data_IF_948422089843
#
_entry.id   IF_948422089843
#
_cell.length_a   1.000
_cell.length_b   1.000
_cell.length_c   1.000
_cell.angle_alpha   90.00
_cell.angle_beta   90.00
_cell.angle_gamma   90.00
#
_symmetry.space_group_name_H-M   'P 1'
#
loop_
_entity.id
_entity.type
_entity.pdbx_description
1 polymer ?
#
# COMPACT_ATOMS: atom_id res chain seq x y z
N UNK A 1 9.06 -11.06 -5.46
CA UNK A 1 7.62 -10.65 -6.31
C UNK A 1 7.51 -9.18 -5.90
N UNK A 2 7.57 -8.82 -4.55
CA UNK A 2 7.16 -7.73 -3.86
C UNK A 2 7.56 -6.45 -4.33
N UNK A 3 8.58 -6.36 -4.83
CA UNK A 3 9.52 -5.47 -5.53
C UNK A 3 8.93 -5.05 -6.85
N UNK A 4 8.10 -6.21 -7.42
CA UNK A 4 7.38 -5.66 -8.69
C UNK A 4 6.02 -5.19 -8.41
N UNK A 5 5.53 -5.30 -7.51
CA UNK A 5 4.34 -4.88 -6.91
C UNK A 5 3.05 -5.70 -7.72
N UNK A 6 3.88 -7.17 -7.64
CA UNK A 6 3.25 -8.39 -8.23
C UNK A 6 2.78 -9.29 -7.30
N UNK A 7 1.74 -9.57 -7.29
CA UNK A 7 0.63 -10.75 -6.74
C UNK A 7 1.48 -12.31 -7.58
N UNK A 8 0.79 -13.31 -7.11
CA UNK A 8 1.29 -14.34 -6.81
C UNK A 8 2.40 -15.39 -6.35
N UNK A 9 2.34 -15.10 -5.30
CA UNK A 9 3.12 -15.99 -3.98
C UNK A 9 2.52 -17.60 -4.88
N UNK A 10 4.12 -18.15 -4.80
CA UNK A 10 3.88 -19.36 -5.07
C UNK A 10 3.56 -20.95 -4.28
N UNK A 11 2.77 -20.00 -3.63
CA UNK A 11 1.55 -21.35 -2.83
C UNK A 11 0.04 -20.36 -2.74
N UNK A 12 -0.32 -21.31 -2.23
CA UNK A 12 -2.16 -20.56 -2.57
C UNK A 12 -2.51 -19.67 -1.46
N UNK A 13 -1.24 -19.72 -0.24
CA UNK A 13 -2.35 -19.03 0.85
C UNK A 13 -0.69 -17.44 0.95
N UNK A 14 -0.53 -17.55 -0.61
CA UNK A 14 0.53 -16.36 -0.97
C UNK A 14 1.95 -15.83 0.29
N UNK A 15 1.59 -14.96 1.05
CA UNK A 15 2.46 -14.07 1.77
C UNK A 15 2.54 -14.71 3.29
N UNK A 16 1.24 -15.37 3.20
CA UNK A 16 1.20 -15.91 4.56
C UNK A 16 2.03 -17.44 5.01
N UNK A 17 2.32 -17.69 3.69
CA UNK A 17 3.14 -19.20 3.79
C UNK A 17 4.26 -19.15 4.54
N UNK A 18 5.10 -20.11 5.66
CA UNK A 18 5.44 -20.28 6.02
C UNK A 18 7.13 -19.69 5.32
N UNK A 19 7.43 -20.57 4.23
CA UNK A 19 8.23 -20.37 3.40
C UNK A 19 8.75 -18.82 2.50
N UNK A 20 7.75 -18.14 2.24
CA UNK A 20 7.78 -17.41 1.27
C UNK A 20 7.78 -16.15 2.43
N UNK A 21 7.42 -16.37 4.02
CA UNK A 21 6.95 -15.05 4.83
C UNK A 21 8.06 -15.90 5.74
N UNK A 22 9.05 -15.89 6.40
CA UNK A 22 9.28 -17.15 7.98
C UNK A 22 9.08 -16.06 8.90
N UNK A 23 9.48 -15.02 8.90
CA UNK A 23 9.48 -14.57 10.05
C UNK A 23 9.16 -12.85 10.23
N UNK A 24 9.07 -12.18 11.19
CA UNK A 24 8.52 -10.68 11.58
C UNK A 24 9.35 -9.85 10.06
N UNK A 25 10.56 -10.07 10.35
CA UNK A 25 11.50 -9.33 9.70
C UNK A 25 11.49 -9.38 8.29
N UNK A 26 11.13 -10.61 7.49
CA UNK A 26 11.06 -10.89 5.93
C UNK A 26 9.33 -10.01 5.79
N UNK A 27 8.71 -9.98 6.78
CA UNK A 27 7.35 -9.47 6.40
C UNK A 27 7.58 -7.67 6.13
N UNK A 28 8.54 -7.07 7.21
CA UNK A 28 8.85 -5.88 7.17
C UNK A 28 9.64 -5.36 5.80
N UNK A 29 10.35 -6.21 5.88
CA UNK A 29 11.27 -6.49 4.20
C UNK A 29 10.61 -6.53 2.80
N UNK A 30 9.82 -7.02 2.87
CA UNK A 30 8.62 -7.31 2.02
C UNK A 30 7.84 -6.18 1.93
N UNK A 31 7.21 -5.71 2.74
CA UNK A 31 6.36 -3.96 2.62
C UNK A 31 7.70 -3.33 1.84
N UNK A 32 8.73 -3.33 2.83
CA UNK A 32 9.51 -2.13 2.10
C UNK A 32 9.71 -2.20 0.99
N UNK A 33 10.05 -3.62 0.57
CA UNK A 33 10.16 -3.48 -1.17
C UNK A 33 8.90 -3.31 -1.84
N UNK A 34 7.49 -3.57 -1.36
CA UNK A 34 6.58 -2.84 -2.28
C UNK A 34 6.11 -1.34 -2.27
N UNK A 35 6.37 -0.65 -0.88
CA UNK A 35 6.62 0.51 -1.16
C UNK A 35 8.15 0.94 -2.02
N UNK A 36 9.30 0.74 -1.83
CA UNK A 36 10.47 0.91 -2.61
C UNK A 36 9.96 1.48 -4.15
N UNK A 37 9.42 0.95 -4.89
CA UNK A 37 9.85 1.49 -6.63
C UNK A 37 8.31 2.77 -6.57
N UNK A 38 7.10 2.72 -6.53
CA UNK A 38 6.28 3.92 -6.03
C UNK A 38 6.46 4.66 -5.63
N UNK A 39 7.59 4.51 -4.25
CA UNK A 39 7.84 5.50 -3.97
C UNK A 39 9.03 6.94 -4.82
N UNK A 40 10.15 5.74 -4.94
CA UNK A 40 11.18 6.52 -5.59
C UNK A 40 10.67 6.94 -6.97
N UNK A 41 9.63 6.43 -7.60
CA UNK A 41 9.26 7.01 -9.14
C UNK A 41 8.35 8.08 -8.49
N UNK A 42 7.97 8.59 -7.43
CA UNK A 42 7.26 10.15 -7.25
C UNK A 42 8.45 11.19 -7.09
N UNK A 43 9.87 10.49 -6.36
CA UNK A 43 11.07 11.14 -6.73
C UNK A 43 11.72 11.74 -7.75
N UNK A 44 11.50 10.58 -9.13
CA UNK A 44 12.07 10.35 -9.95
C UNK A 44 11.64 11.57 -10.48
N UNK A 45 9.99 11.78 -10.43
CA UNK A 45 9.46 12.56 -11.62
C UNK A 45 9.64 14.04 -11.21
N UNK A 46 10.04 14.33 -9.69
CA UNK A 46 10.21 16.05 -9.53
C UNK A 46 11.82 16.33 -10.08
N UNK A 47 12.39 15.25 -10.07
CA UNK A 47 13.29 15.27 -10.62
C UNK A 47 14.03 15.66 -12.03
N UNK A 48 13.18 14.98 -13.10
CA UNK A 48 13.07 14.93 -14.22
C UNK A 48 12.16 16.08 -14.59
N UNK A 49 11.38 16.66 -14.02
CA UNK A 49 11.08 17.90 -14.71
C UNK A 49 11.59 19.34 -14.08
N UNK A 50 12.70 18.62 -13.46
CA UNK A 50 14.00 20.00 -12.89
C UNK A 50 13.53 21.05 -11.79
N UNK A 51 11.87 20.67 -11.53
CA UNK A 51 11.68 21.51 -10.48
C UNK A 51 11.30 20.99 -9.37
N UNK A 52 12.51 20.21 -8.65
CA UNK A 52 11.84 19.44 -7.33
C UNK A 52 10.43 20.24 -6.51
N UNK A 53 10.14 21.12 -6.37
CA UNK A 53 9.43 22.11 -5.28
C UNK A 53 8.14 21.68 -6.08
N UNK A 54 7.73 21.48 -6.83
CA UNK A 54 6.44 21.44 -8.12
C UNK A 54 6.02 19.68 -7.83
N UNK A 55 7.05 19.13 -7.22
CA UNK A 55 6.68 17.81 -7.10
C UNK A 55 6.15 17.47 -5.90
N UNK A 56 6.47 18.27 -4.95
CA UNK A 56 6.23 17.88 -3.58
C UNK A 56 4.53 17.85 -3.12
N UNK A 57 4.27 18.72 -3.90
CA UNK A 57 2.30 18.34 -4.19
C UNK A 57 2.25 17.08 -4.46
N UNK A 58 2.20 16.46 -5.11
CA UNK A 58 2.27 15.08 -5.37
C UNK A 58 2.28 14.14 -4.34
N UNK A 59 3.58 13.90 -3.96
CA UNK A 59 4.38 13.37 -2.94
C UNK A 59 3.20 13.81 -1.70
N UNK A 60 3.11 15.11 -1.30
CA UNK A 60 2.27 15.15 0.08
C UNK A 60 0.73 14.80 -0.16
N UNK A 61 0.11 14.59 -1.51
CA UNK A 61 -1.23 13.88 -1.19
C UNK A 61 -1.15 13.19 -1.78
N UNK A 62 -0.50 11.93 -2.01
CA UNK A 62 -0.64 10.82 -2.13
C UNK A 62 0.01 10.19 -0.99
N UNK A 63 0.40 10.66 -0.41
CA UNK A 63 1.14 10.03 1.53
C UNK A 63 0.04 10.40 2.21
N UNK A 64 -1.02 11.50 2.28
CA UNK A 64 -2.20 11.86 3.00
C UNK A 64 -2.64 11.25 3.11
N UNK A 65 -3.37 10.67 1.59
CA UNK A 65 -4.31 9.76 1.57
C UNK A 65 -3.62 8.02 2.31
N UNK A 66 -2.47 8.23 2.31
CA UNK A 66 -2.02 7.00 2.84
C UNK A 66 -2.20 7.07 4.25
N UNK A 67 -1.54 8.05 5.04
CA UNK A 67 -1.81 8.39 6.43
C UNK A 67 -3.47 8.19 6.51
N UNK A 68 -4.32 8.82 5.96
CA UNK A 68 -5.47 8.59 6.24
C UNK A 68 -6.33 7.11 5.74
N UNK A 69 -5.95 6.67 5.07
CA UNK A 69 -5.91 5.01 5.21
C UNK A 69 -5.62 4.17 6.33
N UNK A 70 -4.59 4.34 6.70
CA UNK A 70 -3.59 3.57 7.90
C UNK A 70 -4.57 4.35 9.21
N UNK A 71 -4.78 5.54 9.55
CA UNK A 71 -5.46 5.66 10.44
C UNK A 71 -6.71 5.33 10.41
N UNK A 72 -7.47 5.01 9.40
CA UNK A 72 -8.45 4.47 9.31
C UNK A 72 -8.68 3.04 9.80
N UNK A 73 -7.79 2.12 9.20
CA UNK A 73 -7.16 1.01 9.51
C UNK A 73 -7.04 0.57 11.25
N UNK A 74 -6.02 1.40 11.63
CA UNK A 74 -5.87 1.10 13.29
C UNK A 74 -6.59 2.29 13.93
N UNK A 75 -8.04 1.96 14.03
CA UNK A 75 -8.91 2.70 14.68
C UNK A 75 -9.35 1.46 15.41
N UNK A 76 -9.82 0.35 15.18
CA UNK A 76 -10.22 -0.98 15.95
C UNK A 76 -9.16 -1.29 16.37
N UNK A 77 -9.57 -2.36 17.00
CA UNK A 77 -8.24 -3.00 17.89
C UNK A 77 -8.05 -4.35 16.87
N UNK A 78 -6.74 -4.50 16.47
CA UNK A 78 -5.26 -5.44 16.24
C UNK A 78 -5.26 -6.65 16.86
N UNK A 79 -6.23 -7.49 17.12
CA UNK A 79 -5.82 -8.66 17.81
C UNK A 79 -5.73 -9.88 17.42
N UNK A 80 -5.21 -10.82 17.78
CA UNK A 80 -5.05 -11.86 16.75
C UNK A 80 -6.46 -12.65 16.70
N UNK A 81 -6.84 -13.05 15.47
CA UNK A 81 -8.34 -13.29 14.83
C UNK A 81 -7.49 -14.82 13.88
N UNK A 82 -9.08 -15.14 13.30
CA UNK A 82 -9.42 -16.50 12.79
C UNK A 82 -8.53 -15.88 11.11
N UNK A 83 -7.41 -16.66 11.07
CA UNK A 83 -6.52 -16.50 9.55
C UNK A 83 -5.94 -15.12 9.79
N UNK A 84 -5.18 -14.47 10.85
CA UNK A 84 -4.49 -13.86 11.07
C UNK A 84 -2.84 -14.79 11.80
N UNK A 85 -2.01 -14.71 10.37
CA UNK A 85 -0.65 -15.53 11.49
C UNK A 85 0.20 -14.98 12.74
N UNK A 86 -0.12 -15.93 13.60
CA UNK A 86 1.09 -15.50 15.02
C UNK A 86 2.42 -14.75 15.05
N UNK A 87 3.18 -15.42 13.91
CA UNK A 87 4.33 -14.93 13.37
C UNK A 87 4.18 -13.56 13.35
N UNK A 88 3.55 -12.90 12.47
CA UNK A 88 3.12 -11.47 12.33
C UNK A 88 2.40 -10.46 13.27
N UNK A 89 1.29 -11.23 13.95
CA UNK A 89 0.51 -10.54 14.89
C UNK A 89 -0.51 -9.38 13.74
N UNK A 90 -1.59 -9.12 15.00
CA UNK A 90 -2.67 -8.11 14.27
C UNK A 90 -1.97 -6.88 13.28
N UNK A 91 -0.79 -6.26 13.97
CA UNK A 91 -0.41 -4.83 13.78
C UNK A 91 0.02 -5.10 12.55
N UNK A 92 0.99 -5.80 12.44
CA UNK A 92 1.57 -6.40 11.04
C UNK A 92 0.73 -6.72 10.03
N UNK A 93 -0.45 -7.26 10.43
CA UNK A 93 -1.24 -8.52 9.02
C UNK A 93 -2.10 -7.10 9.09
N UNK A 94 -2.42 -6.01 9.59
CA UNK A 94 -3.16 -4.90 9.28
C UNK A 94 -2.41 -3.69 8.43
N UNK A 95 -0.99 -3.57 9.01
CA UNK A 95 -0.35 -2.82 7.55
C UNK A 95 0.11 -3.23 6.50
N UNK A 96 0.28 -4.24 6.81
CA UNK A 96 0.39 -5.20 5.50
C UNK A 96 -1.02 -4.85 4.22
N UNK A 97 -1.80 -5.66 5.18
CA UNK A 97 -3.45 -5.05 4.18
C UNK A 97 -3.74 -4.21 3.55
N UNK A 98 -3.08 -3.01 4.38
CA UNK A 98 -3.21 -1.17 3.93
C UNK A 98 -2.49 -0.91 2.73
N UNK A 99 -0.98 -1.37 3.24
CA UNK A 99 0.27 -0.96 1.98
C UNK A 99 -0.09 -1.88 0.55
N UNK A 100 -0.52 -2.99 0.90
CA UNK A 100 -0.47 -4.09 -0.56
C UNK A 100 -2.27 -3.32 -1.09
N UNK A 101 -2.56 -2.89 -0.40
CA UNK A 101 -3.57 -2.50 -1.30
C UNK A 101 -3.73 -1.11 -1.92
N UNK A 102 -2.79 -0.22 -0.64
CA UNK A 102 -2.59 1.34 -1.75
C UNK A 102 -1.59 1.61 -2.31
N UNK A 103 -0.68 0.12 -2.67
CA UNK A 103 0.67 -0.03 -3.96
C UNK A 103 0.19 -1.45 -4.95
N UNK A 104 -1.44 -1.57 -4.76
CA UNK A 104 -1.80 -2.52 -5.82
C UNK A 104 -1.48 -3.56 -6.34
N UNK A 105 -0.51 -4.26 -5.17
CA UNK A 105 -0.07 -5.35 -5.11
C UNK A 105 -0.87 -6.54 -4.82
N UNK A 106 -1.62 -6.85 -4.06
CA UNK A 106 -2.85 -8.21 -4.28
C UNK A 106 -1.96 -8.89 -3.55
N UNK A 107 -0.82 -8.81 -2.71
CA UNK A 107 -0.31 -10.26 -2.02
C UNK A 107 -1.28 -9.91 -0.50
N UNK A 108 -1.05 -11.15 0.09
CA UNK A 108 -1.74 -11.01 1.34
C UNK A 108 -0.94 -12.12 2.34
N UNK A 109 -1.20 -11.81 3.35
CA UNK A 109 -0.18 -11.98 4.57
C UNK A 109 -0.98 -12.79 5.55
N UNK A 110 -2.55 -12.07 5.80
CA UNK A 110 -3.43 -12.60 6.90
C UNK A 110 -4.71 -12.55 5.83
N UNK A 111 -5.92 -13.39 6.27
CA UNK A 111 -7.24 -13.63 5.54
C UNK A 111 -7.70 -12.57 5.87
N UNK A 112 -8.21 -12.07 4.46
CA UNK A 112 -9.24 -10.33 5.35
C UNK A 112 -10.50 -10.83 5.29
N UNK A 113 -11.16 -11.89 5.07
CA UNK A 113 -12.28 -12.63 6.52
C UNK A 113 -12.21 -12.29 8.01
N UNK A 114 -10.69 -12.59 8.25
CA UNK A 114 -10.38 -12.43 9.48
C UNK A 114 -10.23 -10.86 10.54
N UNK A 115 -10.04 -10.01 9.01
CA UNK A 115 -9.99 -8.45 9.94
C UNK A 115 -11.24 -8.02 10.38
N UNK A 116 -11.23 -6.64 11.04
CA UNK A 116 -12.07 -5.92 11.11
C UNK A 116 -12.78 -5.29 9.73
N UNK A 117 -13.95 -4.99 9.63
CA UNK A 117 -14.96 -4.02 8.74
C UNK A 117 -13.95 -2.86 8.35
N UNK A 118 -13.85 -2.41 9.68
CA UNK A 118 -13.23 -1.02 9.26
C UNK A 118 -11.63 -1.00 8.42
N UNK A 119 -10.84 -2.04 8.59
CA UNK A 119 -9.31 -2.26 7.62
C UNK A 119 -9.55 -3.34 6.01
N UNK A 120 -11.06 -3.90 6.25
CA UNK A 120 -11.41 -3.95 5.13
C UNK A 120 -12.14 -3.18 3.96
N UNK A 121 -13.15 -2.13 4.83
CA UNK A 121 -13.12 -0.52 4.31
C UNK A 121 -11.77 0.49 3.70
N UNK A 122 -10.01 0.39 4.07
CA UNK A 122 -9.45 1.09 4.32
C UNK A 122 -9.32 0.01 3.05
N UNK A 123 -9.01 -1.42 3.08
CA UNK A 123 -8.76 -1.79 1.71
C UNK A 123 -9.00 -1.27 0.68
N UNK A 124 -9.98 -1.23 1.10
CA UNK A 124 -11.73 -1.02 -0.55
C UNK A 124 -10.79 0.46 -0.85
N UNK A 125 -10.91 1.40 0.52
CA UNK A 125 -9.79 2.98 -0.14
C UNK A 125 -8.80 2.51 -0.83
N UNK A 126 -7.94 1.99 -0.90
CA UNK A 126 -6.67 2.06 -1.36
C UNK A 126 -6.61 0.97 -2.67
N UNK A 127 -8.13 0.20 -2.47
CA UNK A 127 -7.96 -0.33 -4.48
C UNK A 127 -8.39 0.52 -4.73
N UNK A 128 -9.65 1.24 -4.66
CA UNK A 128 -10.38 2.15 -5.52
C UNK A 128 -9.43 3.66 -5.75
N UNK A 129 -8.94 4.46 -5.09
CA UNK A 129 -8.30 5.33 -5.52
C UNK A 129 -7.12 4.58 -6.37
N UNK A 130 -6.54 4.27 -5.84
CA UNK A 130 -5.01 3.42 -6.89
C UNK A 130 -3.67 4.33 -6.82
N UNK A 131 -3.77 5.80 -6.13
CA UNK A 131 -3.34 6.33 -6.26
C UNK A 131 -2.32 7.30 -5.16
N UNK A 132 -2.34 5.33 -3.95
CA UNK A 132 -1.51 6.09 -2.95
C UNK A 132 -0.54 4.65 -1.81
N UNK A 133 0.85 4.69 -2.41
CA UNK A 133 1.26 5.21 -3.51
C UNK A 133 1.65 4.61 -4.75
N UNK A 134 0.02 3.66 -4.95
CA UNK A 134 -0.03 3.02 -6.30
C UNK A 134 0.87 2.18 -6.61
N UNK A 135 0.54 1.25 -7.43
CA UNK A 135 1.36 0.46 -8.01
C UNK A 135 2.55 1.15 -9.22
N UNK A 136 3.69 -0.10 -9.45
CA UNK A 136 4.72 0.43 -9.94
C UNK A 136 4.61 1.37 -11.09
N UNK A 137 4.63 2.66 -10.92
CA UNK A 137 4.16 3.76 -12.18
C UNK A 137 2.90 3.97 -12.21
N UNK A 138 1.80 2.88 -12.12
CA UNK A 138 0.15 3.40 -12.10
C UNK A 138 -0.22 4.51 -11.12
N UNK A 139 0.05 4.48 -9.88
CA UNK A 139 -0.05 5.73 -9.13
C UNK A 139 -0.01 6.93 -9.39
N UNK A 140 1.86 7.10 -10.21
CA UNK A 140 2.48 8.41 -10.61
C UNK A 140 0.94 8.87 -11.93
N UNK A 141 0.87 7.66 -12.68
CA UNK A 141 -0.02 8.26 -13.81
C UNK A 141 -1.37 8.53 -12.89
N UNK A 142 -1.96 8.00 -12.21
CA UNK A 142 -3.31 8.65 -11.80
C UNK A 142 -3.07 9.85 -10.52
N UNK A 143 -1.92 9.93 -10.26
CA UNK A 143 -1.62 11.57 -9.50
C UNK A 143 -1.71 11.96 -10.44
N UNK A 144 -1.20 12.34 -11.51
CA UNK A 144 -1.02 13.39 -12.57
C UNK A 144 -2.70 13.45 -13.23
N UNK A 145 -3.05 12.41 -13.28
CA UNK A 145 -4.51 12.58 -14.04
C UNK A 145 -5.06 13.14 -13.17
N UNK A 146 -5.42 13.51 -11.30
CA UNK A 146 -6.23 14.07 -10.40
C UNK A 146 -5.68 15.40 -10.74
N UNK A 147 -4.31 15.50 -10.60
CA UNK A 147 -3.88 17.09 -11.00
C UNK A 147 -4.66 17.69 -11.87
N UNK A 148 -4.27 17.43 -12.94
CA UNK A 148 -5.17 17.54 -14.11
C UNK A 148 -6.59 18.53 -13.98
N UNK A 149 -7.04 17.15 -13.67
CA UNK A 149 -8.46 17.58 -13.35
C UNK A 149 -9.01 18.48 -12.70
N UNK A 150 -7.74 18.17 -11.05
CA UNK A 150 -8.25 19.55 -10.30
C UNK A 150 -7.70 20.84 -10.71
N UNK A 151 -6.64 21.01 -11.52
CA UNK A 151 -6.62 22.41 -12.79
C UNK A 151 -7.73 22.47 -12.96
N UNK A 152 -8.23 22.12 -13.65
CA UNK A 152 -9.48 21.84 -14.60
C UNK A 152 -10.75 22.59 -14.32
N UNK A 153 -10.85 22.02 -12.94
CA UNK A 153 -12.24 22.93 -11.75
C UNK A 153 -11.60 23.76 -10.98
N UNK A 154 -10.79 24.02 -11.00
CA UNK A 154 -9.74 25.42 -10.11
C UNK A 154 -10.09 26.80 -10.83
N UNK A 155 -9.67 26.52 -12.10
CA UNK A 155 -8.99 27.34 -13.49
C UNK A 155 -10.58 27.75 -13.74
#
# INVERSE_FOLDING_TARGET
MQIGTNEGGYYGSNSAYPFQNPNPASDIFQILLMLLIPTSLCFVFGQLLGKRREARPIIIGAYSLFALDLLLAFIPSYGLGRGIEVRFGGFFSTFWTVVTTAVTTGSVNANLAGMNPLVILSAFMGMLIQSTPGGKGIGLMYMVMYVVITVFIVG
#
